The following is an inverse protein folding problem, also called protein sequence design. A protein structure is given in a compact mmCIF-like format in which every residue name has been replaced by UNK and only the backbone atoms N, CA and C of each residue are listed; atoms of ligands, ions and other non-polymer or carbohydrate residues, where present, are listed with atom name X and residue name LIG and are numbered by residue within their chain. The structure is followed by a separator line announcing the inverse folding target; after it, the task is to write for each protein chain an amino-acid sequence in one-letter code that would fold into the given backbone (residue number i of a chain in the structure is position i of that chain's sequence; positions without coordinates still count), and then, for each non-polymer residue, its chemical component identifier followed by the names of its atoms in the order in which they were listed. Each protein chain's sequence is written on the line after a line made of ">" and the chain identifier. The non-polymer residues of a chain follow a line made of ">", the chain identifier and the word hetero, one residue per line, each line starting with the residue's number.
data_IF_665538780233
#
_entry.id   IF_665538780233
#
_cell.length_a   1.000
_cell.length_b   1.000
_cell.length_c   1.000
_cell.angle_alpha   90.00
_cell.angle_beta   90.00
_cell.angle_gamma   90.00
#
_symmetry.space_group_name_H-M   'P 1'
#
loop_
_entity.id
_entity.type
_entity.pdbx_description
1 polymer ?
#
# COMPACT_ATOMS: atom_id res chain seq x y z
N UNK A 1 -2.86 18.28 4.86
CA UNK A 1 -2.90 17.14 3.42
C UNK A 1 -2.94 15.77 5.06
N UNK A 2 -3.63 14.95 4.63
CA UNK A 2 -3.88 13.89 5.38
C UNK A 2 -3.87 12.34 4.82
N UNK A 3 -3.07 11.74 5.21
CA UNK A 3 -2.84 10.76 4.61
C UNK A 3 -3.10 9.44 5.68
N UNK A 4 -3.99 8.37 5.35
CA UNK A 4 -4.39 7.30 6.02
C UNK A 4 -3.32 6.31 5.82
N UNK A 5 -3.27 5.43 7.06
CA UNK A 5 -2.14 4.18 6.76
C UNK A 5 -3.31 3.30 7.33
N UNK A 6 -3.51 1.83 6.63
CA UNK A 6 -4.43 0.99 7.05
C UNK A 6 -3.17 -0.39 7.63
N UNK A 7 -3.16 -1.21 8.41
CA UNK A 7 -2.33 -2.04 8.25
C UNK A 7 -2.63 -2.88 9.53
N UNK A 8 -2.41 -4.55 9.71
CA UNK A 8 -2.77 -5.65 10.09
C UNK A 8 -1.54 -6.45 11.21
N UNK A 9 -2.14 -6.36 12.30
CA UNK A 9 -1.68 -7.44 13.49
C UNK A 9 -1.03 -8.18 12.65
N UNK A 10 -1.46 -9.15 11.96
CA UNK A 10 -0.75 -10.23 11.42
C UNK A 10 0.52 -10.28 10.29
N UNK A 11 0.89 -9.23 10.09
CA UNK A 11 2.04 -8.59 9.16
C UNK A 11 3.48 -9.45 10.20
N UNK A 12 4.22 -9.80 9.75
CA UNK A 12 5.78 -10.12 10.52
C UNK A 12 6.77 -8.72 10.11
N UNK A 13 6.42 -8.05 9.73
CA UNK A 13 7.19 -6.94 9.80
C UNK A 13 6.46 -5.54 9.63
N UNK A 14 6.74 -4.76 10.84
CA UNK A 14 6.06 -3.07 10.69
C UNK A 14 6.41 -2.24 9.34
N UNK A 15 5.46 -2.75 8.66
CA UNK A 15 5.54 -2.19 7.12
C UNK A 15 5.04 -0.42 7.52
N UNK A 16 4.11 -0.13 8.37
CA UNK A 16 3.16 0.88 8.90
C UNK A 16 4.25 2.05 9.22
N UNK A 17 5.28 1.61 9.80
CA UNK A 17 6.48 2.19 10.16
C UNK A 17 7.91 2.41 9.13
N UNK A 18 7.65 1.73 8.04
CA UNK A 18 8.12 2.00 7.12
C UNK A 18 7.68 3.24 5.95
N UNK A 19 6.73 2.55 6.01
CA UNK A 19 5.83 4.00 4.92
C UNK A 19 5.72 5.43 5.87
N UNK A 20 5.65 5.52 7.41
CA UNK A 20 5.81 6.75 8.07
C UNK A 20 6.80 7.30 8.08
N UNK A 21 7.82 6.45 8.16
CA UNK A 21 9.24 6.65 7.64
C UNK A 21 9.20 7.58 6.72
N UNK A 22 9.37 6.86 5.46
CA UNK A 22 9.14 7.73 4.01
C UNK A 22 8.49 8.20 3.91
N UNK A 23 7.06 8.60 4.27
CA UNK A 23 5.45 9.90 4.00
C UNK A 23 6.52 10.93 4.69
N UNK A 24 6.83 11.25 5.51
CA UNK A 24 7.34 11.69 6.09
C UNK A 24 8.66 13.14 5.89
N UNK A 25 9.56 12.15 4.70
CA UNK A 25 10.44 13.02 4.00
C UNK A 25 9.70 13.61 2.63
N UNK A 26 8.45 12.88 2.14
CA UNK A 26 8.01 13.74 0.53
C UNK A 26 6.66 14.20 1.30
N UNK A 27 6.28 14.53 1.97
CA UNK A 27 4.93 14.67 2.35
C UNK A 27 4.62 16.11 3.71
N UNK A 28 4.28 16.96 3.98
CA UNK A 28 4.04 17.78 5.10
C UNK A 28 2.74 17.68 5.38
N UNK A 29 1.85 17.36 6.21
CA UNK A 29 1.10 16.85 6.98
C UNK A 29 0.88 16.09 8.02
N UNK A 30 -0.18 15.40 8.10
CA UNK A 30 -0.81 14.50 9.44
C UNK A 30 -0.69 13.14 8.94
N UNK A 31 -0.55 11.99 9.57
CA UNK A 31 -0.22 10.71 9.05
C UNK A 31 -1.13 9.85 10.03
N UNK A 32 -2.68 9.38 9.91
CA UNK A 32 -3.28 8.45 10.67
C UNK A 32 -3.42 7.24 10.87
N UNK A 33 -2.95 6.24 11.71
CA UNK A 33 -2.73 4.79 11.52
C UNK A 33 -3.82 4.01 12.21
N UNK A 34 -4.50 3.56 11.35
CA UNK A 34 -5.37 2.85 11.88
C UNK A 34 -5.18 1.04 11.72
N UNK A 35 -4.74 0.08 12.82
CA UNK A 35 -4.71 -1.07 12.66
C UNK A 35 -5.88 -2.24 13.11
N UNK A 36 -5.94 -3.47 12.32
CA UNK A 36 -7.03 -4.44 12.22
C UNK A 36 -6.21 -5.52 12.55
N UNK A 37 -7.09 -6.50 13.09
CA UNK A 37 -6.65 -7.73 13.20
C UNK A 37 -6.04 -8.65 11.57
N UNK A 38 -6.97 -8.56 10.42
CA UNK A 38 -6.79 -9.75 9.38
C UNK A 38 -6.94 -8.98 8.00
N UNK A 39 -6.34 -9.11 7.00
CA UNK A 39 -6.70 -8.29 6.02
C UNK A 39 -7.57 -8.09 5.20
N UNK A 40 -8.83 -8.93 5.56
CA UNK A 40 -9.89 -8.72 4.96
C UNK A 40 -10.82 -7.31 5.71
N UNK A 41 -10.12 -7.46 7.11
CA UNK A 41 -10.76 -5.63 7.64
C UNK A 41 -10.05 -4.23 6.93
N UNK A 42 -9.04 -4.30 5.98
CA UNK A 42 -8.39 -3.25 5.37
C UNK A 42 -9.36 -2.85 4.41
N UNK A 43 -10.53 -3.30 3.78
CA UNK A 43 -11.09 -2.18 2.94
C UNK A 43 -12.19 -1.19 4.13
N UNK A 44 -12.81 -1.67 5.02
CA UNK A 44 -13.58 -1.21 5.96
C UNK A 44 -12.45 -0.22 6.77
N UNK A 45 -11.72 -0.55 7.20
CA UNK A 45 -10.45 0.30 7.90
C UNK A 45 -9.90 1.83 7.40
N UNK A 46 -9.71 1.15 5.64
CA UNK A 46 -9.29 2.57 4.79
C UNK A 46 -10.66 3.32 4.16
N UNK A 47 -11.72 2.50 4.21
CA UNK A 47 -12.99 3.74 4.57
C UNK A 47 -12.75 5.02 5.05
N UNK A 48 -13.12 4.36 6.34
CA UNK A 48 -13.36 4.88 7.79
C UNK A 48 -11.86 5.73 8.00
N UNK A 49 -11.05 5.65 7.35
CA UNK A 49 -9.38 6.91 6.98
C UNK A 49 -10.19 8.09 6.46
N UNK A 50 -10.64 7.52 5.28
CA UNK A 50 -11.19 8.42 4.30
C UNK A 50 -12.59 9.02 4.71
N UNK A 51 -13.55 8.84 5.64
CA UNK A 51 -14.75 9.47 5.84
C UNK A 51 -14.83 10.06 7.07
N UNK A 52 -14.48 9.24 7.58
CA UNK A 52 -14.49 9.65 9.14
C UNK A 52 -13.09 10.12 9.76
N UNK A 53 -11.70 10.52 9.40
CA UNK A 53 -10.95 10.52 9.65
C UNK A 53 -10.50 11.99 8.77
N UNK A 54 -11.10 11.89 7.47
CA UNK A 54 -10.95 12.67 6.59
C UNK A 54 -9.44 12.94 5.87
N UNK A 55 -9.26 11.63 5.72
CA UNK A 55 -7.76 11.49 5.25
C UNK A 55 -7.70 11.65 3.68
N UNK A 56 -6.74 12.08 2.87
CA UNK A 56 -6.58 12.40 0.77
C UNK A 56 -6.63 10.90 0.54
N UNK A 57 -5.77 10.48 1.00
CA UNK A 57 -5.41 9.19 0.63
C UNK A 57 -4.98 8.07 1.73
N UNK A 58 -5.28 6.86 1.35
CA UNK A 58 -4.71 5.69 2.54
C UNK A 58 -3.65 4.42 1.77
N UNK A 59 -3.21 4.48 2.78
CA UNK A 59 -1.75 3.00 2.39
C UNK A 59 -2.73 1.98 2.86
N UNK A 60 -3.26 0.61 2.26
CA UNK A 60 -3.04 -0.46 3.17
C UNK A 60 -2.49 -1.24 2.52
N UNK A 61 -2.11 -1.94 4.02
CA UNK A 61 -0.61 -2.61 4.18
C UNK A 61 -1.07 -4.39 4.55
N UNK A 62 -0.45 -5.15 3.89
CA UNK A 62 -0.60 -6.62 4.31
C UNK A 62 0.47 -7.07 4.35
N UNK A 63 0.88 -8.37 4.75
CA UNK A 63 1.75 -9.44 4.34
C UNK A 63 0.80 -10.86 4.33
N UNK A 64 0.06 -11.31 3.54
CA UNK A 64 -0.53 -12.26 3.51
C UNK A 64 0.33 -13.68 3.49
N UNK A 65 -0.39 -14.85 3.98
CA UNK A 65 0.87 -16.09 4.02
C UNK A 65 0.82 -16.41 2.76
N UNK A 66 2.04 -17.65 2.58
CA UNK A 66 1.93 -18.65 1.21
C UNK A 66 0.84 -19.59 1.00
N UNK A 67 -0.08 -20.03 1.57
CA UNK A 67 -1.22 -20.60 1.40
C UNK A 67 -2.44 -20.63 0.56
N UNK A 68 -2.97 -21.02 -0.50
CA UNK A 68 -3.83 -21.00 -1.17
C UNK A 68 -5.27 -19.86 -0.80
N UNK A 69 -5.71 -20.65 0.29
CA UNK A 69 -6.50 -19.83 1.55
C UNK A 69 -6.09 -18.61 1.51
N UNK A 70 -4.69 -17.86 1.82
CA UNK A 70 -4.36 -16.79 2.03
C UNK A 70 -4.30 -16.10 1.24
N UNK A 71 -3.81 -16.85 -0.27
CA UNK A 71 -3.81 -16.16 -1.52
C UNK A 71 -5.15 -15.46 -1.73
N UNK A 72 -6.42 -16.26 -1.78
CA UNK A 72 -8.06 -15.97 -2.07
C UNK A 72 -8.35 -14.48 -1.07
N UNK A 73 -7.78 -14.69 0.48
CA UNK A 73 -8.15 -13.91 1.23
C UNK A 73 -7.78 -12.47 0.57
N UNK A 74 -6.19 -12.11 0.47
CA UNK A 74 -5.49 -11.19 -0.16
C UNK A 74 -6.55 -10.40 -1.35
N UNK A 75 -6.71 -11.85 -2.35
CA UNK A 75 -7.85 -11.13 -3.38
C UNK A 75 -8.85 -10.71 -3.39
N UNK A 76 -9.63 -11.36 -2.10
CA UNK A 76 -11.01 -10.75 -1.89
C UNK A 76 -10.46 -9.21 -1.01
N UNK A 77 -9.92 -8.93 -0.19
CA UNK A 77 -9.51 -7.93 0.80
C UNK A 77 -8.60 -6.64 -0.43
N UNK A 78 -8.32 -7.64 -1.68
CA UNK A 78 -8.22 -5.95 -2.88
C UNK A 78 -9.46 -6.16 -3.49
N UNK A 79 -10.00 -6.84 -3.71
CA UNK A 79 -11.74 -6.04 -4.64
C UNK A 79 -12.32 -5.56 -3.81
N UNK A 80 -12.32 -5.70 -2.46
CA UNK A 80 -13.12 -4.81 -1.09
C UNK A 80 -12.48 -3.39 -0.89
N UNK A 81 -10.69 -3.10 -1.33
CA UNK A 81 -10.55 -1.70 -1.85
C UNK A 81 -10.16 -1.30 -2.32
N UNK A 82 -10.85 -1.83 -3.98
CA UNK A 82 -11.32 -1.29 -5.29
C UNK A 82 -12.66 -0.58 -4.92
N UNK A 83 -13.59 -1.57 -4.27
CA UNK A 83 -15.22 -0.91 -3.68
C UNK A 83 -15.01 0.20 -2.85
N UNK A 84 -14.10 0.11 -1.87
CA UNK A 84 -14.25 1.46 -1.22
C UNK A 84 -13.28 2.54 -2.12
N UNK A 85 -12.40 2.39 -2.29
CA UNK A 85 -11.60 3.77 -3.62
C UNK A 85 -13.13 4.28 -4.28
N UNK A 86 -13.89 3.25 -5.12
CA UNK A 86 -15.02 3.85 -5.68
C UNK A 86 -16.05 4.11 -5.05
N UNK A 87 -16.12 3.79 -3.72
CA UNK A 87 -17.39 4.78 -3.17
C UNK A 87 -16.96 5.81 -2.05
N UNK A 88 -15.65 5.59 -2.38
CA UNK A 88 -15.24 7.30 -1.45
C UNK A 88 -14.60 8.36 -2.45
N UNK A 89 -13.98 7.88 -4.01
CA UNK A 89 -13.71 8.41 -5.11
C UNK A 89 -13.04 9.07 -4.41
N UNK A 90 -11.82 8.60 -3.70
CA UNK A 90 -10.37 8.87 -3.22
C UNK A 90 -9.58 7.30 -3.34
N UNK A 91 -8.36 7.70 -3.72
CA UNK A 91 -7.31 6.12 -4.01
C UNK A 91 -6.87 6.20 -2.46
N UNK A 92 -6.35 4.51 -2.60
CA UNK A 92 -6.37 3.37 -1.34
C UNK A 92 -4.79 3.01 -2.38
N UNK A 93 -3.76 3.29 -1.93
CA UNK A 93 -2.38 2.56 -2.54
C UNK A 93 -2.33 1.21 -1.55
N UNK A 94 -2.77 0.10 -2.16
CA UNK A 94 -2.41 -1.33 -1.38
C UNK A 94 -1.11 -1.85 -2.07
N UNK A 95 -0.75 -2.32 -0.56
CA UNK A 95 0.86 -2.59 -0.74
C UNK A 95 0.98 -4.20 -0.22
N UNK A 96 0.48 -5.19 -0.86
CA UNK A 96 0.71 -6.71 -0.12
C UNK A 96 1.99 -6.98 -0.64
N UNK A 97 2.52 -7.94 0.45
CA UNK A 97 3.60 -8.80 0.26
C UNK A 97 3.40 -9.94 0.84
N UNK A 98 3.57 -11.04 0.05
CA UNK A 98 3.41 -12.35 0.25
C UNK A 98 4.26 -13.34 0.81
N UNK A 99 4.20 -13.66 1.94
CA UNK A 99 5.28 -15.00 2.25
C UNK A 99 6.28 -15.49 1.50
N UNK A 100 5.50 -16.15 0.64
CA UNK A 100 6.49 -16.57 -0.31
C UNK A 100 7.37 -15.67 -1.48
N UNK A 101 7.33 -14.77 -1.88
CA UNK A 101 7.81 -13.83 -2.32
C UNK A 101 9.77 -13.53 -2.27
N UNK A 102 9.78 -14.14 -1.19
CA UNK A 102 11.27 -14.23 -0.34
C UNK A 102 11.83 -15.98 0.59
N UNK A 103 12.50 -16.04 -0.05
CA UNK A 103 13.06 -17.35 0.43
C UNK A 103 13.78 -16.98 1.96
N UNK A 104 14.14 -16.14 2.54
CA UNK A 104 14.36 -16.13 4.25
C UNK A 104 13.21 -14.82 5.22
N UNK A 105 13.67 -15.10 6.01
CA UNK A 105 13.05 -13.89 7.19
C UNK A 105 13.73 -12.69 6.62
N UNK A 106 14.93 -12.69 6.79
CA UNK A 106 15.78 -11.26 6.51
C UNK A 106 15.10 -10.78 5.19
N UNK A 107 15.43 -11.55 4.20
CA UNK A 107 14.63 -10.91 2.64
C UNK A 107 13.51 -10.69 2.75
N UNK A 108 12.56 -11.17 3.51
CA UNK A 108 11.37 -10.86 3.05
C UNK A 108 10.59 -9.59 3.90
N UNK A 109 11.51 -9.46 4.95
CA UNK A 109 11.42 -7.93 5.96
C UNK A 109 12.39 -6.48 5.07
N UNK A 110 13.70 -6.96 3.75
CA UNK A 110 14.16 -6.16 3.17
C UNK A 110 12.60 -5.87 1.91
N UNK A 111 11.96 -6.98 1.57
CA UNK A 111 11.06 -6.79 0.47
C UNK A 111 10.00 -6.10 0.97
N UNK A 112 9.37 -6.05 2.06
CA UNK A 112 8.50 -5.13 2.78
C UNK A 112 9.20 -4.08 2.88
N UNK A 113 9.98 -3.64 3.32
CA UNK A 113 10.73 -2.20 3.67
C UNK A 113 10.87 -1.70 2.22
N UNK A 114 11.64 -2.04 1.52
CA UNK A 114 11.64 -1.33 -0.07
C UNK A 114 10.36 -0.96 -0.37
N UNK A 115 9.35 -2.03 -0.60
CA UNK A 115 8.17 -2.38 -1.64
C UNK A 115 7.25 -1.08 -0.98
N UNK A 116 7.25 -1.24 0.66
CA UNK A 116 6.33 0.07 0.94
C UNK A 116 7.25 1.24 0.88
N UNK A 117 8.07 1.84 1.02
CA UNK A 117 8.58 3.31 0.73
C UNK A 117 8.43 2.99 -0.27
N UNK A 118 8.41 2.83 -1.96
CA UNK A 118 8.47 3.04 -2.75
C UNK A 118 7.00 3.56 -3.28
N UNK A 119 6.04 2.69 -2.76
CA UNK A 119 4.88 3.05 -2.93
C UNK A 119 4.08 4.09 -1.96
N UNK A 120 4.93 4.39 -0.80
CA UNK A 120 4.93 5.54 0.13
C UNK A 120 5.21 6.36 -1.12
N UNK A 121 6.09 6.57 -2.02
CA UNK A 121 6.53 7.61 -2.63
C UNK A 121 5.86 7.79 -4.41
N UNK A 122 5.30 7.23 -4.30
CA UNK A 122 3.74 7.04 -5.12
C UNK A 122 2.88 7.69 -4.81
N UNK A 123 2.33 7.78 -3.47
CA UNK A 123 1.83 8.37 -2.97
C UNK A 123 1.63 9.95 -3.18
N UNK A 124 2.69 10.37 -2.80
CA UNK A 124 3.56 12.13 -3.37
C UNK A 124 3.23 11.78 -4.50
N UNK A 125 3.16 11.18 -5.34
CA UNK A 125 3.29 11.47 -6.62
C UNK A 125 2.08 11.40 -7.34
N UNK A 126 1.42 10.75 -7.02
CA UNK A 126 -0.28 10.79 -6.90
C UNK A 126 -0.81 12.02 -6.30
N UNK A 127 -0.72 12.31 -5.35
CA UNK A 127 -1.57 13.55 -4.56
C UNK A 127 -0.66 14.94 -5.20
N UNK A 128 0.42 14.93 -5.95
CA UNK A 128 0.99 16.15 -6.18
C UNK A 128 1.03 16.14 -7.80
N UNK A 129 -0.02 15.11 -8.66
CA UNK A 129 0.22 14.89 -10.06
C UNK A 129 0.87 14.40 -11.00
N UNK A 130 2.58 13.90 -10.34
CA UNK A 130 3.65 14.04 -10.92
C UNK A 130 3.83 12.60 -11.49
N UNK A 131 2.81 11.70 -11.77
CA UNK A 131 2.75 10.54 -12.12
C UNK A 131 2.88 10.81 -13.79
N UNK A 132 2.14 11.75 -14.20
CA UNK A 132 2.24 11.65 -16.08
C UNK A 132 3.33 11.68 -16.67
N UNK A 133 4.20 12.22 -15.88
CA UNK A 133 5.70 12.31 -16.21
C UNK A 133 6.76 11.20 -16.14
N UNK A 134 5.87 9.81 -15.96
CA UNK A 134 6.49 8.23 -15.76
C UNK A 134 5.44 7.61 -16.50
N UNK A 135 4.55 8.29 -16.99
CA UNK A 135 4.03 7.53 -18.01
C UNK A 135 4.42 6.75 -19.72
N UNK A 136 4.54 5.70 -19.89
CA UNK A 136 5.12 4.98 -20.78
C UNK A 136 6.44 4.28 -20.56
N UNK A 137 6.99 4.86 -19.31
CA UNK A 137 8.49 4.81 -19.35
C UNK A 137 8.34 3.02 -18.38
N UNK A 138 7.42 2.58 -18.30
CA UNK A 138 7.47 0.75 -17.83
C UNK A 138 7.68 0.82 -16.47
N UNK A 139 7.55 1.83 -15.72
CA UNK A 139 7.63 2.12 -14.27
C UNK A 139 6.96 0.99 -13.60
N UNK A 140 6.82 -0.16 -12.99
CA UNK A 140 6.34 -0.75 -12.01
C UNK A 140 5.94 0.05 -10.41
N UNK A 141 4.82 -0.47 -10.29
CA UNK A 141 4.67 -0.49 -8.69
C UNK A 141 5.29 -1.45 -7.89
N UNK A 142 6.14 -1.63 -7.25
CA UNK A 142 6.63 -2.70 -6.17
C UNK A 142 7.23 -3.94 -6.76
N UNK A 143 7.69 -3.40 -7.67
CA UNK A 143 8.10 -4.50 -9.13
C UNK A 143 9.71 -3.91 -9.25
N UNK A 144 10.32 -4.65 -10.37
CA UNK A 144 11.00 -4.36 -11.25
C UNK A 144 10.74 -3.54 -12.53
N UNK A 145 10.97 -1.87 -12.71
CA UNK A 145 10.74 -1.79 -13.95
C UNK A 145 10.97 -2.33 -15.42
N UNK A 146 10.38 -2.01 -16.13
CA UNK A 146 10.21 -2.61 -17.72
C UNK A 146 10.88 -1.84 -18.21
N UNK A 147 12.11 -2.43 -19.84
CA UNK A 147 12.11 -1.17 -20.64
C UNK A 147 10.97 -0.80 -21.34
N UNK A 148 11.16 0.66 -22.04
CA UNK A 148 9.86 1.21 -22.54
C UNK A 148 10.16 0.56 -24.07
N UNK A 149 9.06 0.89 -25.17
CA UNK A 149 9.60 0.27 -26.58
C UNK A 149 9.24 1.71 -27.29
N UNK A 150 9.57 1.77 -28.56
CA UNK A 150 9.66 2.40 -29.63
C UNK A 150 9.41 2.09 -30.42
N UNK A 151 8.59 2.77 -31.85
CA UNK A 151 9.06 2.31 -33.08
C UNK A 151 10.43 1.46 -33.26
#
# INVERSE_FOLDING_TARGET
>A
MKIGIADTTFARYDMAKAAIDELRRWVPGTIHRYTVPGIKDLPVASKKLLEESGCDIVMALGMPGSAAIDKQCAHEASTGLIRAQLMTNRHIIEVFVFEDEAASDKELARLADARTREHAQNVYKLLNNRLTQEAGKGKREGFADVKPVDF
#
